data_IF_202024944053
#
_entry.id   IF_202024944053
#
_cell.length_a   1.000
_cell.length_b   1.000
_cell.length_c   1.000
_cell.angle_alpha   90.00
_cell.angle_beta   90.00
_cell.angle_gamma   90.00
#
_symmetry.space_group_name_H-M   'P 1'
#
loop_
_entity.id
_entity.type
_entity.pdbx_description
1 polymer ?
#
# COMPACT_ATOMS: atom_id res chain seq x y z
N UNK A 1 0.63 -1.04 6.68
CA UNK A 1 0.45 -1.13 7.78
C UNK A 1 1.71 -0.58 8.63
N UNK A 2 2.05 0.11 9.76
CA UNK A 2 3.09 0.47 10.30
C UNK A 2 3.43 0.41 11.45
N UNK A 3 4.67 0.01 12.61
CA UNK A 3 5.04 0.09 12.92
C UNK A 3 3.95 0.59 14.45
N UNK A 4 4.19 -0.19 15.35
CA UNK A 4 2.68 0.59 16.26
C UNK A 4 2.43 1.66 17.10
N UNK A 5 4.26 1.84 17.21
CA UNK A 5 4.15 3.27 18.18
C UNK A 5 4.69 4.33 17.17
N UNK A 6 4.61 4.14 15.86
CA UNK A 6 4.24 5.18 14.62
C UNK A 6 2.51 5.48 14.42
N UNK A 7 1.71 4.72 14.56
CA UNK A 7 -0.03 4.97 13.86
C UNK A 7 0.20 6.18 14.63
N UNK A 8 -0.04 6.88 15.78
CA UNK A 8 -0.56 8.13 15.85
C UNK A 8 0.19 8.90 14.96
N UNK A 9 1.38 9.59 15.20
CA UNK A 9 1.89 9.74 13.86
C UNK A 9 1.91 9.80 12.46
N UNK A 10 1.41 8.59 11.80
CA UNK A 10 0.70 8.19 10.79
C UNK A 10 -0.24 8.22 10.26
N UNK A 11 -1.24 8.59 11.55
CA UNK A 11 -2.99 9.13 11.15
C UNK A 11 -2.82 10.60 11.23
N UNK A 12 -1.99 11.46 11.98
CA UNK A 12 -1.60 12.94 11.79
C UNK A 12 -1.26 13.23 10.24
N UNK A 13 0.09 12.64 10.31
CA UNK A 13 0.05 12.96 8.52
C UNK A 13 -0.31 12.07 7.20
N UNK A 14 -1.40 11.32 7.47
CA UNK A 14 -2.30 11.08 6.27
C UNK A 14 -3.78 12.31 6.45
N UNK A 15 -3.54 11.87 7.92
CA UNK A 15 -4.96 13.12 7.63
C UNK A 15 -4.80 14.41 7.21
N UNK A 16 -3.17 15.16 7.12
CA UNK A 16 -2.66 16.53 7.26
C UNK A 16 -2.91 16.51 5.72
N UNK A 17 -2.01 15.49 4.65
CA UNK A 17 -2.02 15.61 3.46
C UNK A 17 -3.34 15.45 2.72
N UNK A 18 -4.47 14.67 3.34
CA UNK A 18 -5.58 14.28 3.21
C UNK A 18 -6.08 16.18 2.43
N UNK A 19 -5.52 16.95 3.31
CA UNK A 19 -6.36 18.34 2.92
C UNK A 19 -6.03 18.75 2.13
N UNK A 20 -4.92 18.35 1.36
CA UNK A 20 -4.33 18.66 0.01
C UNK A 20 -5.33 18.22 -1.34
N UNK A 21 -6.09 17.41 -0.79
CA UNK A 21 -7.00 16.76 -1.74
C UNK A 21 -8.65 17.09 -2.09
N UNK A 22 -9.06 16.71 -2.81
CA UNK A 22 -10.53 17.27 -2.81
C UNK A 22 -11.56 16.30 -2.62
N UNK A 23 -11.03 15.17 -2.00
CA UNK A 23 -11.82 13.90 -1.39
C UNK A 23 -11.56 13.88 -0.26
N UNK A 24 -13.00 12.95 0.70
CA UNK A 24 -13.01 13.15 1.92
C UNK A 24 -11.75 11.97 2.69
N UNK A 25 -11.15 12.33 3.67
CA UNK A 25 -9.70 10.69 4.08
C UNK A 25 -10.63 10.55 5.33
N UNK A 26 -10.65 8.73 5.38
CA UNK A 26 -11.69 8.27 6.59
C UNK A 26 -10.24 7.29 6.80
N UNK A 27 -10.07 7.06 8.19
CA UNK A 27 -8.91 6.13 8.56
C UNK A 27 -9.51 5.26 9.17
N UNK A 28 -9.68 3.89 9.40
CA UNK A 28 -10.07 2.80 10.34
C UNK A 28 -8.77 1.75 10.64
N UNK A 29 -8.53 1.37 11.62
CA UNK A 29 -7.60 0.84 11.86
C UNK A 29 -7.80 -0.12 13.15
N UNK A 30 -6.74 -1.47 13.16
CA UNK A 30 -6.49 -2.64 14.25
C UNK A 30 -5.11 -2.06 14.78
N UNK A 31 -5.22 -1.05 15.57
CA UNK A 31 -4.46 -0.52 16.26
C UNK A 31 -3.23 -1.03 17.06
N UNK A 32 -3.71 -2.58 17.81
CA UNK A 32 -2.79 -3.42 17.96
C UNK A 32 -1.98 -4.24 17.43
N UNK A 33 -2.19 -3.99 16.23
CA UNK A 33 -1.15 -4.58 14.81
C UNK A 33 -0.64 -3.63 13.99
N UNK A 34 -0.90 -2.40 14.00
CA UNK A 34 -0.64 -1.55 13.04
C UNK A 34 -1.31 -1.30 11.59
N UNK A 35 -2.25 -1.72 11.71
CA UNK A 35 -2.83 -1.91 10.50
C UNK A 35 -3.82 -0.66 10.35
N UNK A 36 -3.41 0.14 9.05
CA UNK A 36 -4.51 1.16 8.96
C UNK A 36 -5.06 0.81 7.43
N UNK A 37 -6.37 1.15 7.84
CA UNK A 37 -7.66 1.19 6.54
C UNK A 37 -7.86 2.51 6.34
N UNK A 38 -6.95 3.23 5.13
CA UNK A 38 -7.38 3.98 4.27
C UNK A 38 -8.57 4.02 3.42
N UNK A 39 -9.88 5.39 3.69
CA UNK A 39 -10.80 4.73 2.54
C UNK A 39 -10.86 6.11 2.38
N UNK A 40 -10.80 6.60 1.18
CA UNK A 40 -11.19 7.69 -0.38
C UNK A 40 -12.51 7.60 -0.94
N UNK A 41 -12.94 8.87 -0.63
CA UNK A 41 -14.43 8.93 -1.27
C UNK A 41 -14.13 9.45 -2.61
N UNK A 42 -14.57 8.95 -3.85
CA UNK A 42 -14.73 9.97 -4.99
C UNK A 42 -15.63 11.00 -5.38
N UNK A 43 -16.65 11.08 -4.32
CA UNK A 43 -17.81 11.90 -4.70
C UNK A 43 -17.99 12.05 -6.16
N UNK A 44 -18.05 13.90 -6.55
CA UNK A 44 -18.80 14.23 -7.44
C UNK A 44 -17.10 14.21 -8.80
N UNK A 45 -16.00 13.43 -8.69
CA UNK A 45 -14.92 13.62 -9.04
C UNK A 45 -15.04 12.38 -10.51
N UNK A 46 -14.69 13.04 -11.64
CA UNK A 46 -14.04 12.25 -12.78
C UNK A 46 -13.66 10.92 -12.82
N UNK A 47 -13.93 9.97 -13.60
CA UNK A 47 -12.61 8.96 -13.23
C UNK A 47 -10.89 9.36 -13.41
N UNK A 48 -11.06 10.00 -14.58
CA UNK A 48 -9.69 10.74 -14.45
C UNK A 48 -9.06 11.22 -13.28
N UNK A 49 -10.10 12.26 -12.99
CA UNK A 49 -9.14 13.05 -12.03
C UNK A 49 -9.28 12.41 -10.68
N UNK A 50 -9.87 11.53 -10.82
CA UNK A 50 -9.95 10.05 -9.08
C UNK A 50 -8.43 9.68 -9.44
N UNK A 51 -8.54 8.80 -10.33
CA UNK A 51 -7.12 8.00 -10.77
C UNK A 51 -6.04 8.88 -10.64
N UNK A 52 -5.63 9.76 -11.34
CA UNK A 52 -4.78 10.73 -11.25
C UNK A 52 -4.14 11.00 -9.43
N UNK A 53 -5.40 11.51 -8.92
CA UNK A 53 -5.46 12.01 -7.39
C UNK A 53 -4.88 11.15 -6.55
N UNK A 54 -5.87 9.81 -6.73
CA UNK A 54 -5.58 8.51 -5.35
C UNK A 54 -3.92 7.99 -6.12
N UNK A 55 -3.53 8.26 -6.80
CA UNK A 55 -1.92 7.64 -7.01
C UNK A 55 -1.35 9.05 -6.54
N UNK A 56 -1.39 10.21 -6.66
CA UNK A 56 -0.66 10.94 -6.16
C UNK A 56 -0.77 10.65 -4.32
N UNK A 57 -1.81 10.70 -3.85
CA UNK A 57 -2.23 10.34 -2.58
C UNK A 57 -1.26 9.08 -1.79
N UNK A 58 -2.02 8.02 -2.81
CA UNK A 58 -0.95 7.05 -2.27
C UNK A 58 0.45 6.49 -2.46
N UNK A 59 1.47 7.62 -3.25
CA UNK A 59 2.19 8.03 -3.32
C UNK A 59 3.00 8.68 -2.17
N UNK A 60 2.47 9.77 -1.94
CA UNK A 60 2.64 10.69 -0.67
C UNK A 60 2.74 9.05 0.79
N UNK A 61 1.68 8.73 0.77
CA UNK A 61 1.25 7.93 1.84
C UNK A 61 2.29 6.57 1.89
N UNK A 62 3.00 5.89 0.67
CA UNK A 62 3.40 4.45 0.79
C UNK A 62 4.63 5.31 1.02
N UNK A 63 5.59 6.80 0.42
CA UNK A 63 6.58 6.98 0.79
C UNK A 63 6.90 7.13 2.32
N UNK A 64 6.04 7.81 2.57
CA UNK A 64 5.90 8.44 4.59
C UNK A 64 6.11 7.05 4.97
N UNK A 65 5.28 5.50 4.58
CA UNK A 65 5.41 4.13 5.30
C UNK A 65 6.35 3.68 5.20
N UNK A 66 6.83 3.98 4.38
CA UNK A 66 8.32 2.77 4.03
C UNK A 66 9.25 3.42 4.78
N UNK A 67 9.36 4.62 5.06
CA UNK A 67 10.16 5.89 5.76
C UNK A 67 10.24 5.62 7.06
N UNK A 68 9.64 5.15 7.43
CA UNK A 68 9.63 4.42 8.82
C UNK A 68 9.19 3.01 9.48
N UNK A 69 9.43 2.23 8.17
CA UNK A 69 9.49 0.51 8.83
C UNK A 69 7.78 0.18 7.96
N UNK A 70 7.10 0.58 8.01
CA UNK A 70 5.74 0.28 6.83
C UNK A 70 5.87 -0.80 6.16
N UNK A 71 4.82 -1.20 5.96
CA UNK A 71 4.63 -1.93 4.32
C UNK A 71 3.59 -1.44 3.44
N UNK A 72 3.30 -2.06 2.34
CA UNK A 72 2.08 -1.81 1.83
C UNK A 72 0.50 -2.46 1.97
N UNK A 73 0.72 -3.55 2.74
CA UNK A 73 0.01 -4.21 3.24
C UNK A 73 -0.29 -4.56 4.84
N UNK A 74 -1.10 -5.06 5.28
CA UNK A 74 -1.36 -5.91 6.81
C UNK A 74 -1.82 -6.69 6.80
N UNK A 75 -3.26 -7.08 6.30
CA UNK A 75 -3.74 -8.25 6.20
C UNK A 75 -4.16 -8.96 4.86
N UNK A 76 -5.14 -7.73 3.62
CA UNK A 76 -5.48 -7.88 2.55
C UNK A 76 -4.84 -8.58 1.48
N UNK A 77 -3.23 -8.35 2.10
CA UNK A 77 -2.15 -8.82 0.51
C UNK A 77 -2.41 -7.52 -0.48
N UNK A 78 -1.54 -7.89 -1.26
CA UNK A 78 -0.92 -7.05 -2.66
C UNK A 78 -2.26 -7.67 -3.80
N UNK A 79 -2.27 -8.95 -4.18
CA UNK A 79 -3.12 -9.63 -4.73
C UNK A 79 -2.11 -8.79 -6.41
N UNK A 80 -2.87 -8.97 -7.41
CA UNK A 80 -2.75 -8.20 -8.65
C UNK A 80 -3.06 -6.15 -8.60
N UNK A 81 -3.91 -5.67 -7.31
CA UNK A 81 -4.04 -4.21 -7.47
C UNK A 81 -2.89 -3.40 -7.25
N UNK A 82 -1.65 -3.93 -6.38
CA UNK A 82 -0.89 -3.34 -5.94
C UNK A 82 0.55 -3.81 -6.54
N UNK A 83 0.75 -4.13 -7.41
CA UNK A 83 1.88 -5.33 -8.04
C UNK A 83 2.82 -3.50 -8.50
N UNK A 84 2.25 -2.72 -9.18
CA UNK A 84 3.32 -1.90 -9.20
C UNK A 84 3.99 -1.48 -8.34
N UNK A 85 3.35 -0.58 -6.85
CA UNK A 85 3.30 -0.28 -5.54
C UNK A 85 4.42 -1.05 -4.92
N UNK A 86 4.26 -2.66 -5.40
CA UNK A 86 5.17 -3.40 -4.38
C UNK A 86 6.50 -3.80 -4.99
N UNK A 87 6.49 -3.46 -6.23
CA UNK A 87 7.94 -3.26 -7.01
C UNK A 87 8.32 -2.01 -6.69
N UNK A 88 7.76 -0.90 -7.08
CA UNK A 88 8.21 0.44 -6.36
C UNK A 88 8.61 0.45 -4.72
N UNK A 89 8.33 0.01 -3.87
CA UNK A 89 8.51 0.62 -2.33
C UNK A 89 9.10 -0.37 -1.94
N UNK A 90 9.24 -1.82 -2.13
CA UNK A 90 9.35 -3.03 -1.25
C UNK A 90 10.89 -3.20 -1.98
N UNK A 91 12.23 -3.11 -0.83
CA UNK A 91 13.32 -3.31 -1.14
C UNK A 91 13.83 -4.14 -1.68
N UNK A 92 14.98 -3.94 -2.78
CA UNK A 92 14.80 -5.21 -3.70
C UNK A 92 15.04 -6.90 -2.97
N UNK A 93 16.24 -6.92 -2.26
CA UNK A 93 16.38 -8.01 -1.62
C UNK A 93 15.11 -8.34 -0.65
N UNK A 94 14.23 -7.48 -0.29
CA UNK A 94 12.94 -8.36 0.31
C UNK A 94 12.24 -9.24 -0.94
N UNK A 95 12.83 -8.48 -2.06
CA UNK A 95 11.58 -9.13 -3.37
C UNK A 95 12.47 -10.69 -3.94
N UNK A 96 13.58 -9.89 -3.65
CA UNK A 96 14.68 -11.26 -4.30
C UNK A 96 14.12 -12.43 -3.52
N UNK A 97 14.27 -12.49 -2.07
CA UNK A 97 13.67 -13.71 -1.39
C UNK A 97 12.57 -14.29 -2.22
N UNK A 98 11.21 -13.16 -2.11
CA UNK A 98 9.90 -13.86 -1.93
C UNK A 98 9.91 -14.37 -3.25
N UNK A 99 10.66 -13.69 -4.73
CA UNK A 99 10.88 -14.64 -6.03
C UNK A 99 11.16 -16.13 -5.90
N UNK A 100 12.40 -15.77 -5.02
CA UNK A 100 13.03 -16.82 -5.08
C UNK A 100 12.21 -18.19 -4.00
N UNK A 101 11.50 -17.69 -3.28
CA UNK A 101 10.66 -18.99 -2.45
C UNK A 101 9.29 -19.09 -3.64
N UNK A 102 8.71 -18.33 -4.24
CA UNK A 102 7.79 -18.70 -5.00
C UNK A 102 8.44 -19.61 -6.05
N UNK A 103 9.80 -19.28 -6.99
CA UNK A 103 10.45 -19.80 -7.97
C UNK A 103 10.75 -21.63 -7.41
N UNK A 104 11.03 -21.63 -5.86
CA UNK A 104 11.09 -22.83 -5.10
C UNK A 104 9.74 -23.45 -4.74
N UNK A 105 8.93 -23.24 -4.82
CA UNK A 105 7.26 -23.81 -4.14
C UNK A 105 6.63 -24.08 -5.57
N UNK A 106 6.76 -23.10 -6.37
CA UNK A 106 5.54 -23.28 -7.86
C UNK A 106 6.83 -23.06 -8.68
N UNK A 107 7.54 -24.08 -9.69
CA UNK A 107 8.46 -23.84 -10.47
C UNK A 107 7.77 -23.86 -12.03
N UNK A 108 6.36 -24.15 -12.09
CA UNK A 108 5.87 -24.09 -13.11
C UNK A 108 4.91 -22.79 -13.28
N UNK A 109 4.86 -21.92 -11.77
CA UNK A 109 4.56 -20.96 -12.34
C UNK A 109 2.75 -20.57 -12.55
N UNK A 110 1.86 -21.53 -12.10
CA UNK A 110 0.21 -21.88 -12.28
C UNK A 110 0.08 -21.53 -10.84
N UNK A 111 0.48 -21.18 -9.85
CA UNK A 111 -0.21 -20.53 -8.81
C UNK A 111 -0.48 -19.16 -8.96
N UNK A 112 -1.52 -19.07 -8.75
CA UNK A 112 -1.89 -17.27 -8.87
C UNK A 112 -1.24 -16.22 -9.44
N UNK A 113 -0.74 -17.04 -11.13
CA UNK A 113 -0.23 -16.04 -11.87
C UNK A 113 -0.60 -14.67 -11.74
N UNK A 114 0.82 -13.92 -11.73
CA UNK A 114 0.28 -12.20 -12.28
C UNK A 114 -0.40 -11.61 -10.77
N UNK A 115 0.03 -12.12 -9.87
CA UNK A 115 -0.38 -11.63 -8.32
C UNK A 115 0.78 -11.76 -7.14
N UNK A 116 1.17 -10.44 -6.70
CA UNK A 116 2.17 -9.81 -5.67
C UNK A 116 3.77 -9.30 -6.27
N UNK A 117 3.87 -9.96 -7.31
CA UNK A 117 5.11 -9.68 -7.85
C UNK A 117 5.19 -10.58 -9.49
N UNK A 118 6.00 -9.61 -10.45
CA UNK A 118 5.79 -10.22 -11.72
C UNK A 118 7.39 -11.25 -11.74
N UNK A 119 7.27 -12.13 -11.95
CA UNK A 119 8.22 -13.45 -12.58
C UNK A 119 8.91 -13.35 -13.91
#
# INVERSE_FOLDING_TARGET
>A
AVPVNEIAGTIKFIMKIGEKYPFPVKINAHIGDGNLHIVLCKCELSDEEWENKVEAFHKEVYTYAYSIGGRLAGEHGIGAKKLREMETYTPAGELAIMRTIKAAMDPQLILNPGKIFDL
#
